data_IF_907252774214
#
_entry.id   IF_907252774214
#
_cell.length_a   1.000
_cell.length_b   1.000
_cell.length_c   1.000
_cell.angle_alpha   90.00
_cell.angle_beta   90.00
_cell.angle_gamma   90.00
#
_symmetry.space_group_name_H-M   'P 1'
#
loop_
_entity.id
_entity.type
_entity.pdbx_description
1 polymer ?
#
# COMPACT_ATOMS: atom_id res chain seq x y z
N UNK A 1 -76.20 22.37 41.71
CA UNK A 1 -76.23 21.39 39.92
C UNK A 1 -75.57 22.00 38.97
N UNK A 2 -74.52 21.35 38.71
CA UNK A 2 -73.19 21.80 38.34
C UNK A 2 -73.67 21.13 36.57
N UNK A 3 -73.43 22.43 36.24
CA UNK A 3 -73.84 22.54 34.33
C UNK A 3 -72.87 21.61 33.51
N UNK A 4 -73.57 20.76 32.75
CA UNK A 4 -72.51 19.64 32.43
C UNK A 4 -71.69 20.12 31.03
N UNK A 5 -72.38 21.85 30.38
CA UNK A 5 -71.45 22.11 29.50
C UNK A 5 -70.17 22.68 30.16
N UNK A 6 -69.92 22.96 31.38
CA UNK A 6 -68.81 23.15 31.27
C UNK A 6 -67.46 22.09 31.63
N UNK A 7 -67.76 20.91 31.62
CA UNK A 7 -66.98 19.50 31.57
C UNK A 7 -66.58 19.48 29.91
N UNK A 8 -66.87 20.35 28.82
CA UNK A 8 -66.21 19.95 27.76
C UNK A 8 -65.49 20.66 27.24
N UNK A 9 -64.91 21.58 28.14
CA UNK A 9 -64.61 23.08 27.60
C UNK A 9 -62.84 22.85 27.93
N UNK A 10 -62.56 21.23 28.87
CA UNK A 10 -61.21 20.67 29.39
C UNK A 10 -60.78 20.04 28.27
N UNK A 11 -60.78 19.49 27.24
CA UNK A 11 -60.99 18.71 26.05
C UNK A 11 -59.84 19.81 25.82
N UNK A 12 -58.08 19.51 25.86
CA UNK A 12 -57.15 20.21 25.22
C UNK A 12 -56.40 19.33 24.36
N UNK A 13 -57.15 19.74 23.08
CA UNK A 13 -56.72 19.80 21.72
C UNK A 13 -55.29 18.95 21.98
N UNK A 14 -54.95 17.74 21.74
CA UNK A 14 -53.43 17.61 21.73
C UNK A 14 -52.57 18.55 20.72
N UNK A 15 -51.65 19.00 21.03
CA UNK A 15 -50.93 19.48 20.03
C UNK A 15 -50.44 18.64 18.98
N UNK A 16 -50.72 18.90 17.74
CA UNK A 16 -50.30 18.15 16.50
C UNK A 16 -48.70 18.34 16.76
N UNK A 17 -47.75 16.66 16.60
CA UNK A 17 -46.52 16.98 16.82
C UNK A 17 -45.58 17.58 15.60
N UNK A 18 -44.86 18.40 15.88
CA UNK A 18 -43.87 19.02 15.07
C UNK A 18 -43.28 17.85 14.03
N UNK A 19 -43.54 17.84 12.65
CA UNK A 19 -43.48 16.84 11.41
C UNK A 19 -41.83 17.25 11.74
N UNK A 20 -41.14 16.30 12.40
CA UNK A 20 -39.45 15.82 11.66
C UNK A 20 -39.16 16.78 10.58
N UNK A 21 -38.35 17.43 10.15
CA UNK A 21 -37.69 17.38 9.41
C UNK A 21 -37.37 16.42 8.40
N UNK A 22 -37.78 16.79 6.76
CA UNK A 22 -37.16 15.52 5.94
C UNK A 22 -35.82 15.18 5.99
N UNK A 23 -35.92 13.92 7.18
CA UNK A 23 -34.49 13.16 7.05
C UNK A 23 -33.49 12.86 5.94
N UNK A 24 -33.93 13.28 4.41
CA UNK A 24 -33.25 13.55 3.34
C UNK A 24 -32.05 14.35 3.35
N UNK A 25 -31.67 15.04 4.04
CA UNK A 25 -30.55 15.83 4.24
C UNK A 25 -29.59 14.93 4.97
N UNK A 26 -30.40 14.34 6.07
CA UNK A 26 -29.32 13.24 6.89
C UNK A 26 -28.56 12.21 5.88
N UNK A 27 -29.55 12.02 5.39
CA UNK A 27 -29.13 10.89 4.48
C UNK A 27 -28.01 10.79 3.35
N UNK A 28 -28.60 11.86 2.33
CA UNK A 28 -27.53 12.60 1.47
C UNK A 28 -26.18 12.77 2.18
N UNK A 29 -26.02 13.48 3.48
CA UNK A 29 -24.62 13.49 3.92
C UNK A 29 -24.13 12.71 4.48
N UNK A 30 -24.92 11.24 4.75
CA UNK A 30 -24.14 10.27 4.97
C UNK A 30 -23.60 9.28 3.83
N UNK A 31 -24.82 9.65 3.21
CA UNK A 31 -24.16 8.97 2.06
C UNK A 31 -22.72 9.67 1.22
N UNK A 32 -22.78 10.66 1.28
CA UNK A 32 -21.61 11.79 0.64
C UNK A 32 -20.51 11.22 1.77
N UNK A 33 -20.40 11.33 3.16
CA UNK A 33 -19.12 10.87 4.07
C UNK A 33 -19.24 9.22 4.16
N UNK A 34 -19.86 8.55 3.15
CA UNK A 34 -18.87 6.78 2.93
C UNK A 34 -18.46 7.16 1.74
N UNK A 35 -18.82 7.65 0.94
CA UNK A 35 -18.16 7.66 -0.54
C UNK A 35 -17.12 8.53 -0.32
N UNK A 36 -16.94 9.56 0.35
CA UNK A 36 -15.46 10.22 0.55
C UNK A 36 -14.57 9.31 1.61
N UNK A 37 -15.01 8.34 2.50
CA UNK A 37 -14.51 7.33 2.87
C UNK A 37 -13.62 6.18 2.62
N UNK A 38 -14.99 6.28 1.94
CA UNK A 38 -14.54 4.65 0.52
C UNK A 38 -13.28 5.28 -1.10
N UNK A 39 -13.94 6.59 -0.89
CA UNK A 39 -12.36 7.37 -1.66
C UNK A 39 -10.77 7.22 -1.31
N UNK A 40 -10.86 7.75 0.25
CA UNK A 40 -9.73 7.77 1.17
C UNK A 40 -9.08 6.59 1.05
N UNK A 41 -9.82 5.75 1.66
CA UNK A 41 -9.02 4.25 1.69
C UNK A 41 -8.83 3.56 0.49
N UNK A 42 -9.42 3.66 -1.02
CA UNK A 42 -9.02 3.30 -2.35
C UNK A 42 -7.83 4.48 -2.51
N UNK A 43 -7.55 5.74 -2.65
CA UNK A 43 -6.46 6.33 -2.29
C UNK A 43 -5.32 6.14 -1.62
N UNK A 44 -5.64 5.86 -0.17
CA UNK A 44 -4.54 4.89 0.10
C UNK A 44 -4.05 3.73 0.33
N UNK A 45 -5.08 2.96 -0.41
CA UNK A 45 -4.42 1.92 -1.15
C UNK A 45 -3.44 1.70 -2.09
N UNK A 46 -3.95 2.72 -3.00
CA UNK A 46 -3.47 3.11 -4.19
C UNK A 46 -1.90 3.58 -4.04
N UNK A 47 -1.98 4.50 -3.21
CA UNK A 47 -0.74 4.99 -2.44
C UNK A 47 0.09 4.19 -2.26
N UNK A 48 -0.28 3.14 -1.30
CA UNK A 48 0.08 1.93 -0.29
C UNK A 48 0.89 1.18 -1.58
N UNK A 49 -0.02 0.59 -2.78
CA UNK A 49 0.06 0.00 -3.87
C UNK A 49 1.82 0.14 -4.34
N UNK A 50 1.19 1.97 -4.76
CA UNK A 50 2.66 2.51 -5.54
C UNK A 50 4.09 2.79 -4.44
N UNK A 51 3.71 2.79 -3.04
CA UNK A 51 5.10 2.37 -2.44
C UNK A 51 5.38 1.07 -1.74
N UNK A 52 5.02 0.07 -2.09
CA UNK A 52 5.35 -1.48 -1.44
C UNK A 52 6.19 -1.52 -2.07
N UNK A 53 6.66 -1.31 -3.57
CA UNK A 53 8.40 -1.63 -4.39
C UNK A 53 9.60 -1.25 -3.18
N UNK A 54 9.33 0.01 -2.81
CA UNK A 54 10.43 0.92 -2.40
C UNK A 54 10.18 0.53 -0.83
N UNK A 55 9.37 -0.12 -0.11
CA UNK A 55 9.44 -0.27 1.41
C UNK A 55 9.81 -1.82 1.26
N UNK A 56 9.35 -2.35 0.65
CA UNK A 56 10.40 -3.72 0.42
C UNK A 56 11.27 -4.45 0.16
N UNK A 57 11.83 -3.19 -0.79
CA UNK A 57 13.75 -2.93 -0.88
C UNK A 57 14.39 -2.59 0.61
N UNK A 58 13.61 -1.64 0.90
CA UNK A 58 14.34 -0.68 2.42
C UNK A 58 14.02 -2.07 3.01
N UNK A 59 13.47 -2.61 3.34
CA UNK A 59 13.18 -4.04 4.30
C UNK A 59 13.95 -5.11 3.96
N UNK A 60 14.53 -5.27 2.67
CA UNK A 60 15.89 -6.68 2.75
C UNK A 60 17.01 -5.45 2.56
N UNK A 61 17.14 -4.42 2.37
CA UNK A 61 18.32 -3.73 2.79
C UNK A 61 18.67 -3.68 4.22
N UNK A 62 17.21 -3.68 4.90
CA UNK A 62 17.47 -2.92 6.49
C UNK A 62 17.99 -4.94 7.57
N UNK A 63 17.18 -6.03 7.02
CA UNK A 63 17.27 -7.18 7.16
C UNK A 63 18.69 -7.71 6.65
N UNK A 64 19.36 -7.31 5.42
CA UNK A 64 20.84 -7.40 5.31
C UNK A 64 21.99 -6.90 6.26
N UNK A 65 21.70 -5.07 6.42
CA UNK A 65 22.28 -4.17 7.39
C UNK A 65 22.44 -5.32 8.95
N UNK A 66 20.67 -5.99 9.54
CA UNK A 66 21.24 -6.33 10.55
C UNK A 66 21.56 -7.94 10.63
N UNK A 67 22.06 -8.22 9.27
CA UNK A 67 22.66 -9.68 9.06
C UNK A 67 21.23 -10.65 9.48
N UNK A 68 19.65 -10.20 9.32
CA UNK A 68 18.72 -10.90 9.87
C UNK A 68 18.43 -11.73 8.50
N UNK A 69 18.60 -13.19 8.42
CA UNK A 69 18.26 -14.10 7.27
C UNK A 69 19.78 -14.68 6.64
N UNK A 70 19.61 -15.65 6.07
CA UNK A 70 20.95 -15.77 5.07
C UNK A 70 20.76 -15.06 3.94
N UNK A 71 22.13 -14.64 3.27
CA UNK A 71 22.05 -13.92 2.10
C UNK A 71 21.52 -14.24 0.71
N UNK A 72 21.47 -15.48 0.70
CA UNK A 72 21.15 -16.58 -0.43
C UNK A 72 18.97 -16.14 0.08
N UNK A 73 18.90 -16.35 1.10
CA UNK A 73 16.96 -15.80 1.28
C UNK A 73 16.83 -14.28 1.00
N UNK A 74 17.57 -13.57 1.38
CA UNK A 74 17.71 -11.92 1.20
C UNK A 74 17.61 -11.46 -0.46
N UNK A 75 18.90 -12.24 -1.28
CA UNK A 75 18.68 -12.32 -2.84
C UNK A 75 17.92 -13.10 -3.47
N UNK A 76 17.16 -14.13 -2.71
CA UNK A 76 15.44 -14.54 -3.58
C UNK A 76 14.42 -13.61 -3.34
N UNK A 77 14.82 -13.12 -1.86
CA UNK A 77 13.38 -11.71 -2.19
C UNK A 77 13.97 -10.36 -2.64
N UNK A 78 14.99 -10.42 -3.09
CA UNK A 78 15.73 -9.23 -4.05
C UNK A 78 14.98 -9.55 -5.50
N UNK A 79 15.66 -10.46 -6.14
CA UNK A 79 15.06 -11.42 -7.10
C UNK A 79 13.35 -11.21 -7.37
N UNK A 80 12.65 -11.55 -6.66
CA UNK A 80 11.25 -11.80 -6.45
C UNK A 80 10.79 -10.15 -6.25
N UNK A 81 11.41 -9.24 -5.88
CA UNK A 81 10.94 -7.37 -5.71
C UNK A 81 11.55 -7.08 -7.17
N UNK A 82 12.32 -7.35 -7.69
CA UNK A 82 13.16 -7.47 -9.44
C UNK A 82 11.92 -7.62 -10.13
N UNK A 83 11.16 -8.85 -10.27
CA UNK A 83 10.02 -9.52 -11.18
C UNK A 83 9.05 -8.76 -10.86
N UNK A 84 8.74 -8.30 -9.63
CA UNK A 84 7.50 -7.28 -9.57
C UNK A 84 7.88 -6.33 -10.31
N UNK A 85 8.86 -5.66 -9.72
CA UNK A 85 8.68 -3.77 -9.78
C UNK A 85 9.24 -3.75 -11.46
N UNK A 86 9.62 -4.55 -11.91
CA UNK A 86 9.55 -4.30 -13.67
C UNK A 86 8.54 -5.36 -14.49
N UNK A 87 7.96 -6.08 -13.87
CA UNK A 87 7.35 -6.64 -14.38
C UNK A 87 7.92 -7.75 -15.17
N UNK A 88 8.99 -8.77 -14.72
CA UNK A 88 9.31 -9.45 -15.58
C UNK A 88 8.61 -10.95 -14.86
N UNK A 89 8.80 -11.95 -15.78
CA UNK A 89 8.46 -13.46 -15.33
C UNK A 89 9.67 -14.01 -15.52
N UNK A 90 11.01 -13.90 -15.76
CA UNK A 90 12.19 -14.04 -15.23
C UNK A 90 13.46 -13.43 -15.11
N UNK A 91 14.29 -12.80 -13.94
CA UNK A 91 15.05 -11.64 -13.92
C UNK A 91 16.41 -12.60 -15.03
N UNK A 92 17.03 -11.86 -16.26
CA UNK A 92 18.13 -12.04 -17.05
C UNK A 92 18.44 -10.93 -17.59
N UNK A 93 19.85 -11.16 -17.61
CA UNK A 93 20.67 -10.21 -18.27
C UNK A 93 20.01 -9.51 -20.02
N UNK A 94 19.42 -10.69 -21.04
CA UNK A 94 18.87 -10.19 -22.04
C UNK A 94 17.65 -8.88 -21.59
N UNK A 95 16.79 -9.52 -20.43
CA UNK A 95 15.53 -8.17 -20.08
C UNK A 95 16.18 -7.12 -19.48
N UNK A 96 16.25 -6.04 -20.34
CA UNK A 96 17.02 -5.11 -19.52
C UNK A 96 15.40 -3.85 -19.99
N UNK A 97 15.11 -3.65 -18.62
CA UNK A 97 14.10 -2.57 -18.50
C UNK A 97 14.34 -1.26 -19.92
N UNK A 98 13.56 -0.54 -21.01
CA UNK A 98 14.45 0.23 -21.49
C UNK A 98 15.00 1.42 -21.07
N UNK A 99 14.62 2.31 -19.63
CA UNK A 99 15.35 2.62 -18.77
C UNK A 99 16.84 2.63 -18.22
N UNK A 100 17.16 1.69 -17.89
CA UNK A 100 18.69 0.92 -17.30
C UNK A 100 19.73 0.88 -18.72
N UNK A 101 20.51 1.20 -18.10
CA UNK A 101 21.75 0.70 -19.03
C UNK A 101 21.92 -0.89 -18.42
N UNK A 102 22.14 -1.11 -19.88
CA UNK A 102 22.30 -3.11 -19.97
C UNK A 102 23.36 -3.44 -19.16
N UNK A 103 24.73 -2.87 -19.45
CA UNK A 103 25.56 -2.81 -18.84
C UNK A 103 25.54 -3.28 -17.41
N UNK A 104 24.84 -2.47 -16.45
CA UNK A 104 24.68 -1.88 -15.19
C UNK A 104 23.75 -3.45 -14.77
N UNK A 105 22.42 -3.38 -15.71
CA UNK A 105 21.81 -4.42 -15.26
C UNK A 105 22.19 -5.93 -15.24
N UNK A 106 22.42 -5.74 -16.33
CA UNK A 106 24.18 -7.55 -16.82
C UNK A 106 24.74 -7.71 -15.61
N UNK A 107 25.13 -6.48 -15.13
CA UNK A 107 26.25 -6.89 -14.01
C UNK A 107 25.60 -7.26 -12.76
N UNK A 108 24.91 -6.49 -12.81
CA UNK A 108 23.70 -6.45 -11.23
C UNK A 108 23.11 -7.99 -11.25
N UNK A 109 22.43 -8.10 -12.34
CA UNK A 109 21.62 -9.53 -12.43
C UNK A 109 22.30 -10.64 -11.96
N UNK A 110 23.66 -10.89 -12.73
CA UNK A 110 24.81 -12.47 -12.55
C UNK A 110 25.24 -11.74 -11.08
N UNK A 111 25.63 -11.06 -10.76
CA UNK A 111 26.18 -10.91 -8.99
C UNK A 111 24.92 -10.80 -7.96
N UNK A 112 23.39 -10.79 -8.44
CA UNK A 112 22.62 -11.34 -7.79
C UNK A 112 22.71 -12.98 -7.74
N UNK A 113 22.72 -13.66 -9.06
CA UNK A 113 22.71 -15.12 -9.38
C UNK A 113 23.83 -15.54 -8.61
N UNK A 114 24.96 -14.99 -8.73
CA UNK A 114 26.33 -15.57 -7.44
C UNK A 114 25.78 -15.32 -6.66
N UNK A 115 24.83 -14.66 -5.62
CA UNK A 115 25.25 -14.88 -4.51
C UNK A 115 23.99 -15.63 -3.79
N UNK A 116 22.84 -16.09 -5.33
CA UNK A 116 22.05 -17.16 -4.82
C UNK A 116 22.20 -18.37 -4.43
N UNK A 117 23.11 -18.66 -5.86
CA UNK A 117 23.39 -20.12 -6.12
C UNK A 117 24.81 -20.53 -6.01
N UNK A 118 25.73 -19.27 -6.01
CA UNK A 118 27.44 -19.09 -5.95
C UNK A 118 27.66 -19.79 -4.21
N UNK A 119 28.91 -20.13 -4.17
CA UNK A 119 29.43 -20.50 -3.32
C UNK A 119 29.56 -19.71 -2.15
N UNK A 120 29.11 -19.95 -0.48
CA UNK A 120 28.96 -18.63 0.27
C UNK A 120 29.86 -17.90 0.45
N UNK A 121 30.26 -16.40 -0.29
CA UNK A 121 31.17 -15.14 0.20
C UNK A 121 30.95 -14.89 1.18
N UNK A 122 32.14 -14.74 2.40
CA UNK A 122 32.35 -13.69 3.41
C UNK A 122 31.38 -12.42 2.89
N UNK A 123 31.64 -12.26 1.93
CA UNK A 123 31.26 -10.72 2.00
C UNK A 123 30.14 -10.50 1.82
N UNK A 124 28.85 -11.83 1.37
CA UNK A 124 27.68 -12.20 0.60
C UNK A 124 26.44 -10.47 1.22
N UNK A 125 26.86 -10.40 2.06
CA UNK A 125 25.83 -9.14 2.86
C UNK A 125 26.79 -7.77 2.32
N UNK A 126 27.83 -7.44 2.34
CA UNK A 126 28.11 -6.33 1.91
C UNK A 126 27.23 -6.28 0.12
N UNK A 127 28.03 -7.77 -0.39
CA UNK A 127 27.77 -7.26 -1.85
C UNK A 127 25.81 -7.42 -2.13
N UNK A 128 25.17 -8.12 -1.22
CA UNK A 128 23.95 -7.38 -0.99
C UNK A 128 22.96 -5.99 -0.91
N UNK A 129 24.10 -5.08 -0.24
CA UNK A 129 23.53 -3.90 0.39
C UNK A 129 24.32 -3.36 -1.23
N UNK A 130 25.49 -3.29 -1.87
CA UNK A 130 25.41 -2.98 -3.21
C UNK A 130 24.32 -3.45 -4.31
N UNK A 131 23.81 -4.46 -4.02
CA UNK A 131 22.92 -4.78 -5.35
C UNK A 131 21.01 -4.03 -4.74
N UNK A 132 21.07 -3.82 -3.45
CA UNK A 132 19.83 -2.59 -2.61
C UNK A 132 20.22 -1.44 -3.15
N UNK A 133 21.49 -0.84 -3.21
CA UNK A 133 21.60 0.22 -3.72
C UNK A 133 21.62 0.63 -4.80
N UNK A 134 21.61 0.18 -5.92
CA UNK A 134 21.70 -0.01 -6.98
C UNK A 134 20.17 -0.11 -7.78
N UNK A 135 19.50 -0.67 -7.09
CA UNK A 135 17.95 -1.23 -7.27
C UNK A 135 17.19 -0.09 -6.64
N UNK A 136 17.80 1.09 -5.36
CA UNK A 136 17.45 1.95 -4.71
C UNK A 136 17.47 3.27 -5.70
N UNK A 137 18.31 3.68 -6.45
CA UNK A 137 18.78 4.32 -7.41
C UNK A 137 17.62 4.55 -8.74
N UNK A 138 17.67 3.07 -9.36
CA UNK A 138 16.05 2.82 -10.17
C UNK A 138 14.80 3.27 -9.90
N UNK A 139 14.86 3.01 -8.49
CA UNK A 139 13.24 2.41 -7.27
C UNK A 139 13.30 4.50 -7.70
N UNK A 140 13.82 5.61 -7.87
CA UNK A 140 13.59 6.78 -7.71
C UNK A 140 13.38 7.61 -8.81
N UNK A 141 14.33 6.69 -9.77
CA UNK A 141 14.51 7.57 -11.61
C UNK A 141 12.74 7.63 -12.17
N UNK A 142 11.94 6.92 -12.15
CA UNK A 142 10.34 6.37 -12.04
C UNK A 142 9.42 6.84 -11.42
#
# INVERSE_FOLDING_TARGET
>A
MADPRNELADIIVPAAPAMAPPAGGSLLLWVGAGLVCVACIALFAWLWQRRRPARALNGIAAAAAQQQDTPVALAARLDAWARLRFQLTRLDAARCPSHLDPGQWSGWTKTLEQVRFGPTQSDGYAVLQGLCESARAWSRDV
#
